data_IF_424727050541
#
_entry.id   IF_424727050541
#
_cell.length_a   1.000
_cell.length_b   1.000
_cell.length_c   1.000
_cell.angle_alpha   90.00
_cell.angle_beta   90.00
_cell.angle_gamma   90.00
#
_symmetry.space_group_name_H-M   'P 1'
#
loop_
_entity.id
_entity.type
_entity.pdbx_description
1 polymer ?
#
# COMPACT_ATOMS: atom_id res chain seq x y z
N UNK A 1 -7.39 -6.43 7.35
CA UNK A 1 -5.93 -6.04 7.35
C UNK A 1 -5.98 -4.32 8.01
N UNK A 2 -6.64 -3.58 8.01
CA UNK A 2 -6.52 -2.30 9.01
C UNK A 2 -7.08 -2.59 10.36
N UNK A 3 -7.17 -3.82 10.99
CA UNK A 3 -7.53 -3.60 12.42
C UNK A 3 -6.00 -3.55 13.31
N UNK A 4 -5.16 -4.26 12.50
CA UNK A 4 -3.73 -4.29 13.07
C UNK A 4 -3.33 -2.68 13.66
N UNK A 5 -2.75 -2.82 14.64
CA UNK A 5 -1.78 -1.62 14.86
C UNK A 5 -0.75 -1.06 13.70
N UNK A 6 -1.15 0.24 13.32
CA UNK A 6 -0.17 0.70 12.44
C UNK A 6 -0.69 1.36 11.05
N UNK A 7 -1.28 0.18 10.60
CA UNK A 7 -2.12 0.16 9.37
C UNK A 7 -3.08 1.09 8.85
N UNK A 8 -3.28 2.27 9.70
CA UNK A 8 -3.91 3.37 9.61
C UNK A 8 -3.26 4.33 9.41
N UNK A 9 -2.04 4.35 8.95
CA UNK A 9 -0.96 5.36 7.91
C UNK A 9 -0.12 4.39 6.98
N UNK A 10 0.09 5.38 5.87
CA UNK A 10 0.72 4.91 4.52
C UNK A 10 2.43 4.70 5.58
N UNK A 11 2.75 3.36 4.94
CA UNK A 11 4.55 3.41 5.45
C UNK A 11 5.11 3.88 4.55
N UNK A 12 5.09 4.83 3.75
CA UNK A 12 5.64 5.52 2.74
C UNK A 12 5.97 7.28 3.22
N UNK A 13 4.57 7.77 3.46
CA UNK A 13 4.41 8.79 4.00
C UNK A 13 4.00 9.65 4.76
N UNK A 14 3.19 8.91 5.64
CA UNK A 14 2.34 8.50 6.86
C UNK A 14 1.00 9.28 6.76
N UNK A 15 0.85 9.39 5.37
CA UNK A 15 -0.81 9.54 4.57
C UNK A 15 -2.39 8.31 5.50
N UNK A 16 -2.93 9.10 6.13
CA UNK A 16 -4.08 8.62 6.56
C UNK A 16 -4.44 7.41 5.93
N UNK A 17 -5.15 6.79 6.49
CA UNK A 17 -5.93 5.51 5.66
C UNK A 17 -5.43 5.10 4.65
N UNK A 18 -4.43 3.98 4.43
CA UNK A 18 -3.67 3.51 3.63
C UNK A 18 -4.68 3.23 3.15
N UNK A 19 -5.35 2.89 1.07
CA UNK A 19 -6.19 1.90 0.73
C UNK A 19 -5.85 1.02 -0.13
N UNK A 20 -4.63 0.82 -0.18
CA UNK A 20 -3.79 0.21 -0.79
C UNK A 20 -2.60 -0.93 -0.31
N UNK A 21 -2.60 -2.05 -1.06
CA UNK A 21 -1.25 -2.92 -0.32
C UNK A 21 -0.24 -3.30 -1.02
N UNK A 22 0.93 -3.21 -0.75
CA UNK A 22 2.09 -4.05 -1.15
C UNK A 22 1.89 -5.12 -0.76
N UNK A 23 1.47 -6.26 -2.06
CA UNK A 23 1.64 -7.17 -1.36
C UNK A 23 2.95 -8.14 -1.21
N UNK A 24 3.86 -7.95 -2.11
CA UNK A 24 5.45 -7.95 -2.23
C UNK A 24 5.75 -8.23 -0.98
N UNK A 25 5.37 -7.08 0.18
CA UNK A 25 6.49 -6.47 1.07
C UNK A 25 5.09 -6.69 2.22
N UNK A 26 3.97 -7.18 2.13
CA UNK A 26 3.40 -7.19 3.14
C UNK A 26 2.88 -5.73 3.86
N UNK A 27 2.96 -4.75 3.31
CA UNK A 27 2.31 -3.00 3.64
C UNK A 27 1.39 -2.41 3.13
N UNK A 28 1.24 -1.40 3.65
CA UNK A 28 -0.55 -0.80 2.92
C UNK A 28 0.58 0.86 3.02
N UNK A 29 0.29 1.25 1.54
CA UNK A 29 0.39 2.44 1.44
C UNK A 29 -0.77 3.37 0.58
N UNK A 30 -0.21 4.94 0.69
CA UNK A 30 -1.36 5.76 -0.54
C UNK A 30 -1.91 5.21 -1.60
N UNK A 31 -2.79 5.88 -2.10
CA UNK A 31 -2.66 6.04 -3.14
C UNK A 31 -1.65 6.49 -4.18
N UNK A 32 -0.94 7.66 -3.38
CA UNK A 32 0.09 7.95 -4.47
C UNK A 32 1.22 7.02 -4.38
N UNK A 33 1.39 6.79 -3.61
CA UNK A 33 2.69 6.03 -3.28
C UNK A 33 2.44 4.28 -3.75
N UNK A 34 1.32 3.95 -3.82
CA UNK A 34 1.04 3.05 -4.88
C UNK A 34 1.29 3.19 -6.63
N UNK A 35 1.09 4.54 -6.97
CA UNK A 35 1.46 5.28 -8.18
C UNK A 35 3.15 4.73 -8.68
N UNK A 36 4.21 5.23 -7.33
CA UNK A 36 5.45 5.11 -7.02
C UNK A 36 5.84 3.27 -6.93
N UNK A 37 5.06 2.51 -6.41
CA UNK A 37 5.23 1.26 -6.78
C UNK A 37 5.28 0.86 -8.17
N UNK A 38 4.09 0.97 -8.72
CA UNK A 38 3.89 0.36 -9.80
C UNK A 38 4.94 0.81 -11.00
N UNK A 39 5.60 1.85 -10.52
CA UNK A 39 6.65 2.49 -11.81
C UNK A 39 8.02 1.39 -11.48
N UNK A 40 7.60 0.88 -10.09
CA UNK A 40 9.34 -0.33 -10.05
C UNK A 40 8.93 -1.83 -10.69
N UNK A 41 7.37 -1.55 -11.24
CA UNK A 41 7.46 -2.80 -11.88
C UNK A 41 6.85 -4.18 -11.44
N UNK A 42 6.39 -5.05 -11.40
CA UNK A 42 5.27 -6.03 -10.97
C UNK A 42 6.08 -7.13 -10.13
N UNK A 43 7.65 -7.21 -10.92
CA UNK A 43 8.64 -8.13 -10.16
C UNK A 43 9.10 -7.61 -8.72
N UNK A 44 8.96 -6.03 -8.77
CA UNK A 44 9.69 -5.36 -7.31
C UNK A 44 8.48 -5.25 -6.59
N UNK A 45 7.60 -4.88 -6.95
CA UNK A 45 6.52 -4.35 -6.04
C UNK A 45 4.63 -4.59 -6.55
N UNK A 46 4.11 -5.55 -6.42
CA UNK A 46 3.12 -6.00 -6.67
C UNK A 46 2.04 -5.11 -5.61
N UNK A 47 1.31 -4.34 -6.29
CA UNK A 47 0.27 -3.57 -5.92
C UNK A 47 -0.95 -4.25 -6.11
N UNK A 48 -2.08 -3.88 -5.14
CA UNK A 48 -3.59 -4.40 -4.89
C UNK A 48 -4.59 -3.12 -4.22
N UNK A 49 -5.45 -2.77 -4.47
CA UNK A 49 -6.36 -2.15 -3.28
C UNK A 49 -6.79 -3.10 -2.71
N UNK A 50 -7.45 -2.37 -1.22
CA UNK A 50 -7.34 -2.92 -0.16
C UNK A 50 -8.94 -3.26 -0.15
N UNK A 51 -9.32 -1.92 -0.82
CA UNK A 51 -10.91 -1.84 -0.60
C UNK A 51 -11.68 -2.63 -2.32
N UNK A 52 -11.51 -2.80 -3.26
CA UNK A 52 -11.45 -3.16 -4.37
C UNK A 52 -10.76 -4.21 -4.68
N UNK A 53 -11.09 -5.23 -4.04
CA UNK A 53 -11.40 -6.75 -4.66
C UNK A 53 -13.11 -7.21 -4.23
#
# INVERSE_FOLDING_TARGET
MRSLPGNTTCIDCGAPNPDWASLSYGSLICLICSGRHRSYGVQTSFVRSVDMD
#
